data_IF_636634855172
#
_entry.id   IF_636634855172
#
_cell.length_a   1.000
_cell.length_b   1.000
_cell.length_c   1.000
_cell.angle_alpha   90.00
_cell.angle_beta   90.00
_cell.angle_gamma   90.00
#
_symmetry.space_group_name_H-M   'P 1'
#
loop_
_entity.id
_entity.type
_entity.pdbx_description
1 polymer ?
#
# COMPACT_ATOMS: atom_id res chain seq x y z
N UNK A 1 -12.01 -7.76 13.78
CA UNK A 1 -12.66 -6.74 13.01
C UNK A 1 -11.76 -5.53 13.84
N UNK A 2 -11.29 -4.44 12.57
CA UNK A 2 -11.15 -3.25 12.65
C UNK A 2 -11.38 -2.82 11.72
N UNK A 3 -11.52 -1.28 11.61
CA UNK A 3 -12.36 -0.52 10.62
C UNK A 3 -11.54 1.07 10.76
N UNK A 4 -10.57 1.32 9.53
CA UNK A 4 -9.77 1.70 9.23
C UNK A 4 -10.39 2.55 8.03
N UNK A 5 -10.70 3.92 8.00
CA UNK A 5 -11.08 5.24 7.14
C UNK A 5 -12.35 4.53 6.17
N UNK A 6 -13.37 4.23 6.97
CA UNK A 6 -14.51 3.22 6.72
C UNK A 6 -14.30 2.32 6.44
N UNK A 7 -13.17 1.26 6.21
CA UNK A 7 -13.20 -0.06 5.83
C UNK A 7 -12.98 -0.70 6.99
N UNK A 8 -13.38 -2.36 6.58
CA UNK A 8 -13.54 -3.22 7.73
C UNK A 8 -12.08 -4.10 7.58
N UNK A 9 -11.60 -4.16 8.23
CA UNK A 9 -10.72 -4.97 8.44
C UNK A 9 -10.56 -6.24 9.08
N UNK A 10 -10.25 -7.59 8.79
CA UNK A 10 -10.67 -8.84 9.99
C UNK A 10 -9.00 -9.09 10.33
N UNK A 11 -8.77 -9.54 11.18
CA UNK A 11 -7.44 -10.60 11.15
C UNK A 11 -7.40 -11.83 10.17
N UNK A 12 -6.31 -12.10 10.04
CA UNK A 12 -6.36 -13.24 9.28
C UNK A 12 -6.64 -14.67 9.99
N UNK A 13 -6.35 -14.74 11.51
CA UNK A 13 -7.15 -15.93 12.31
C UNK A 13 -8.61 -15.45 12.06
N UNK A 14 -9.51 -14.61 12.47
CA UNK A 14 -10.93 -14.51 12.20
C UNK A 14 -11.79 -14.66 10.58
N UNK A 15 -10.66 -14.69 9.58
CA UNK A 15 -11.51 -14.62 8.42
C UNK A 15 -10.62 -16.35 8.06
N UNK A 16 -9.71 -16.91 8.12
CA UNK A 16 -9.02 -17.98 7.35
C UNK A 16 -9.49 -19.07 7.78
N UNK A 17 -10.02 -18.95 9.32
CA UNK A 17 -10.51 -20.39 10.51
C UNK A 17 -11.83 -20.76 9.89
N UNK A 18 -12.29 -20.10 9.72
CA UNK A 18 -14.48 -20.10 8.79
C UNK A 18 -14.10 -20.35 7.47
N UNK A 19 -13.14 -19.58 6.55
CA UNK A 19 -13.34 -19.36 5.29
C UNK A 19 -12.54 -20.43 4.51
N UNK A 20 -11.60 -20.46 5.20
CA UNK A 20 -10.44 -21.49 4.06
C UNK A 20 -9.74 -22.75 5.04
N UNK A 21 -9.86 -22.65 5.84
CA UNK A 21 -9.31 -24.07 6.71
C UNK A 21 -8.10 -23.85 7.60
N UNK A 22 -7.70 -25.11 8.25
CA UNK A 22 -6.52 -25.01 9.01
C UNK A 22 -5.38 -24.08 8.55
N UNK A 23 -4.51 -23.68 9.52
CA UNK A 23 -3.14 -23.12 8.70
C UNK A 23 -2.26 -23.85 8.64
N UNK A 24 -1.64 -24.35 7.32
CA UNK A 24 -0.11 -24.68 6.75
C UNK A 24 -0.99 -25.29 5.79
N UNK A 25 -1.91 -25.23 5.38
CA UNK A 25 -2.62 -25.43 3.56
C UNK A 25 -2.00 -24.87 2.56
N UNK A 26 -1.68 -25.06 1.68
CA UNK A 26 -1.50 -24.36 0.46
C UNK A 26 -2.38 -23.10 0.23
N UNK A 27 -3.67 -23.00 0.05
CA UNK A 27 -4.89 -22.61 -0.04
C UNK A 27 -4.80 -21.60 1.04
N UNK A 28 -4.87 -21.79 2.39
CA UNK A 28 -4.23 -20.58 3.60
C UNK A 28 -3.17 -19.83 3.12
N UNK A 29 -2.17 -20.11 3.21
CA UNK A 29 -0.68 -19.71 2.89
C UNK A 29 -0.78 -18.33 1.48
N UNK A 30 -1.34 -18.73 0.49
CA UNK A 30 -2.04 -18.01 -0.48
C UNK A 30 -2.75 -17.17 -0.48
N UNK A 31 -4.41 -17.45 0.66
CA UNK A 31 -4.68 -16.24 1.00
C UNK A 31 -4.70 -15.15 1.49
N UNK A 32 -3.25 -15.95 3.27
CA UNK A 32 -2.47 -15.05 3.91
C UNK A 32 -1.56 -13.78 2.82
N UNK A 33 -1.36 -14.33 1.98
CA UNK A 33 -0.44 -13.67 1.38
C UNK A 33 -0.84 -12.88 0.24
N UNK A 34 -2.51 -12.77 -0.37
CA UNK A 34 -2.83 -12.19 -0.81
C UNK A 34 -3.54 -10.84 -0.36
N UNK A 35 -4.43 -11.33 0.86
CA UNK A 35 -4.70 -10.12 2.17
C UNK A 35 -3.67 -9.36 2.81
N UNK A 36 -2.39 -9.75 2.78
CA UNK A 36 -1.15 -8.69 3.41
C UNK A 36 -0.70 -7.86 2.27
N UNK A 37 -0.71 -8.39 1.13
CA UNK A 37 -0.45 -7.54 0.13
C UNK A 37 -1.32 -6.12 -0.34
N UNK A 38 -2.65 -6.49 -0.25
CA UNK A 38 -3.84 -5.79 -0.09
C UNK A 38 -3.31 -4.85 0.98
N UNK A 39 -3.04 -5.37 2.03
CA UNK A 39 -3.05 -4.51 3.44
C UNK A 39 -2.40 -3.30 3.07
N UNK A 40 -0.94 -3.83 2.63
CA UNK A 40 -0.02 -3.06 2.52
C UNK A 40 0.07 -2.03 1.35
N UNK A 41 -0.38 -2.08 0.02
CA UNK A 41 -0.63 -1.36 -0.69
C UNK A 41 -2.01 -0.24 -0.30
N UNK A 42 -3.40 -0.63 0.81
CA UNK A 42 -3.88 0.07 1.28
C UNK A 42 -3.20 1.05 1.80
N UNK A 43 -2.21 0.96 2.83
CA UNK A 43 -1.78 1.58 3.64
C UNK A 43 -0.42 2.52 3.39
N UNK A 44 0.35 2.14 2.27
CA UNK A 44 0.83 2.54 0.95
C UNK A 44 0.21 3.86 0.26
N UNK A 45 -1.30 3.70 0.13
CA UNK A 45 -1.93 5.10 -0.82
C UNK A 45 -2.58 5.79 0.56
N UNK A 46 -2.56 5.27 1.48
CA UNK A 46 -3.47 6.50 2.71
C UNK A 46 -1.97 7.36 2.69
N UNK A 47 -0.90 6.67 3.10
CA UNK A 47 0.26 7.85 3.30
C UNK A 47 0.71 8.76 2.18
N UNK A 48 0.31 8.35 1.02
CA UNK A 48 0.79 8.98 -0.37
C UNK A 48 -0.33 10.04 -0.17
N UNK A 49 -1.99 9.90 -0.02
CA UNK A 49 -3.01 10.74 0.18
C UNK A 49 -3.04 11.98 1.28
N UNK A 50 -2.49 11.18 2.48
CA UNK A 50 -2.49 12.11 3.53
C UNK A 50 -1.07 13.21 3.25
N UNK A 51 0.04 12.86 3.11
CA UNK A 51 1.18 13.77 2.65
C UNK A 51 0.66 14.72 1.43
N UNK A 52 0.32 14.12 0.39
CA UNK A 52 -0.62 14.77 -0.64
C UNK A 52 -1.17 16.23 -0.14
N UNK A 53 -1.84 15.75 0.89
CA UNK A 53 -3.55 16.86 1.52
C UNK A 53 -2.48 18.09 1.90
N UNK A 54 -1.40 17.34 3.01
CA UNK A 54 -0.77 18.01 4.12
C UNK A 54 -0.01 19.11 3.18
N UNK A 55 0.12 18.85 2.07
CA UNK A 55 1.16 19.70 0.74
C UNK A 55 0.55 20.39 0.40
N UNK A 56 -0.49 20.25 0.49
CA UNK A 56 -1.88 21.25 -0.34
C UNK A 56 -1.72 21.16 -2.49
N UNK A 57 -1.11 19.70 -2.58
CA UNK A 57 -1.17 19.62 -3.87
C UNK A 57 -2.22 18.51 -4.53
N UNK A 58 -2.82 18.61 -5.79
CA UNK A 58 -3.94 17.97 -5.89
C UNK A 58 -2.73 16.65 -6.98
N UNK A 59 -3.89 15.68 -7.10
CA UNK A 59 -3.36 14.41 -7.72
C UNK A 59 -2.74 14.89 -8.90
N UNK A 60 -3.31 16.01 -9.60
CA UNK A 60 -2.82 16.21 -11.14
C UNK A 60 -1.63 17.08 -10.85
N UNK A 61 -1.05 17.81 -10.18
CA UNK A 61 0.50 17.99 -9.58
C UNK A 61 1.37 17.30 -9.15
N UNK A 62 0.75 16.32 -8.21
CA UNK A 62 1.73 15.39 -7.97
C UNK A 62 2.06 14.29 -9.12
N UNK A 63 1.07 13.90 -9.96
CA UNK A 63 1.77 13.40 -11.35
C UNK A 63 2.60 14.42 -12.09
N UNK A 64 2.61 14.91 -12.59
CA UNK A 64 2.96 16.54 -12.92
C UNK A 64 4.57 16.08 -12.61
N UNK A 65 4.62 16.65 -11.45
CA UNK A 65 6.14 16.15 -10.59
C UNK A 65 6.27 15.46 -10.39
N UNK A 66 6.03 13.97 -10.23
CA UNK A 66 6.63 12.76 -10.36
C UNK A 66 6.84 12.53 -11.42
N UNK A 67 5.89 13.08 -13.06
CA UNK A 67 6.32 12.50 -14.33
C UNK A 67 5.54 11.19 -14.53
N UNK A 68 4.47 11.09 -13.83
CA UNK A 68 3.39 9.80 -14.28
C UNK A 68 1.66 10.86 -14.57
N UNK A 69 0.75 9.77 -14.97
CA UNK A 69 -0.21 10.21 -15.12
C UNK A 69 -1.21 10.73 -13.97
N UNK A 70 -2.43 11.28 -14.04
CA UNK A 70 -3.12 11.43 -12.47
C UNK A 70 -3.70 9.98 -12.15
N UNK A 71 -3.99 9.79 -13.27
CA UNK A 71 -4.88 8.15 -13.22
C UNK A 71 -3.57 7.15 -12.15
N UNK A 72 -2.49 7.33 -12.65
CA UNK A 72 -1.92 6.56 -11.58
C UNK A 72 -1.81 7.10 -10.53
N UNK A 73 -1.74 8.38 -9.70
CA UNK A 73 -1.33 8.56 -8.25
C UNK A 73 -2.34 8.27 -7.94
N UNK A 74 -4.58 8.37 -9.03
CA UNK A 74 -5.26 7.89 -8.10
C UNK A 74 -5.63 6.89 -7.70
N UNK A 75 -4.97 5.49 -8.51
CA UNK A 75 -5.52 4.16 -8.32
C UNK A 75 -4.05 3.78 -7.10
N UNK A 76 -2.84 4.67 -7.13
CA UNK A 76 -2.02 4.37 -5.88
C UNK A 76 -2.74 4.47 -4.43
N UNK A 77 -2.74 5.95 -4.47
CA UNK A 77 -4.17 6.32 -3.15
C UNK A 77 -5.46 5.08 -3.29
N UNK A 78 -5.88 4.71 -4.20
CA UNK A 78 -7.30 4.46 -3.73
C UNK A 78 -6.65 2.54 -3.45
N UNK A 79 -4.87 1.93 -3.15
CA UNK A 79 -4.99 1.03 -2.48
C UNK A 79 -4.14 -0.10 -3.61
N UNK A 80 -4.63 0.34 -4.89
CA UNK A 80 -3.68 -0.51 -5.72
C UNK A 80 -2.37 -0.57 -5.86
N UNK A 81 -1.75 -2.30 -6.02
CA UNK A 81 -0.39 -2.04 -5.98
C UNK A 81 -0.10 -1.32 -7.44
N UNK A 82 1.13 -0.99 -7.01
CA UNK A 82 2.24 -0.60 -8.14
C UNK A 82 3.69 -0.77 -8.40
N UNK A 83 4.37 -0.61 -8.96
CA UNK A 83 5.66 -0.44 -8.83
C UNK A 83 6.45 0.32 -7.81
N UNK A 84 7.69 -0.50 -7.32
CA UNK A 84 9.05 0.73 -6.56
C UNK A 84 9.00 1.24 -7.27
N UNK A 85 9.49 1.75 -8.50
CA UNK A 85 10.21 2.68 -9.33
C UNK A 85 8.59 4.05 -9.41
N UNK A 86 7.51 3.87 -9.77
CA UNK A 86 6.68 4.68 -9.18
C UNK A 86 6.40 4.75 -8.26
N UNK A 87 6.37 4.06 -6.77
CA UNK A 87 6.47 4.77 -5.50
C UNK A 87 7.56 5.69 -4.90
N UNK A 88 8.47 5.44 -5.96
CA UNK A 88 10.01 6.41 -5.17
C UNK A 88 9.66 7.71 -5.91
N UNK A 89 9.06 7.73 -7.41
CA UNK A 89 8.98 9.06 -7.93
C UNK A 89 7.95 9.81 -7.00
N UNK A 90 6.91 8.92 -6.80
CA UNK A 90 5.72 9.77 -5.73
C UNK A 90 6.73 10.26 -4.39
N UNK A 91 7.26 9.72 -3.67
CA UNK A 91 7.49 9.98 -2.63
C UNK A 91 8.70 11.24 -3.17
N UNK A 92 9.76 11.38 -3.67
CA UNK A 92 10.66 12.08 -4.16
C UNK A 92 9.99 13.44 -4.49
N UNK A 93 8.55 13.37 -5.42
CA UNK A 93 8.24 14.54 -5.92
C UNK A 93 7.68 15.13 -4.64
N UNK A 94 7.27 14.49 -3.46
CA UNK A 94 7.06 15.69 -2.39
C UNK A 94 7.65 15.67 -1.28
N UNK A 95 9.26 15.42 -1.40
CA UNK A 95 10.13 15.56 -0.79
C UNK A 95 10.58 14.48 0.41
N UNK A 96 9.96 13.57 0.62
CA UNK A 96 9.73 12.47 1.47
C UNK A 96 10.90 11.42 0.93
N UNK A 97 11.28 10.57 1.76
CA UNK A 97 12.14 9.76 2.30
C UNK A 97 11.45 8.08 2.55
N UNK A 98 11.70 7.50 2.05
CA UNK A 98 10.56 6.36 2.12
C UNK A 98 11.68 4.89 1.72
N UNK A 99 11.76 3.81 2.82
CA UNK A 99 12.61 2.80 2.66
C UNK A 99 11.87 1.77 2.91
N UNK A 100 12.36 0.61 2.36
CA UNK A 100 12.01 -1.00 2.29
C UNK A 100 12.80 -1.89 3.18
N UNK A 101 12.45 -2.17 3.84
CA UNK A 101 13.21 -3.46 5.03
C UNK A 101 12.72 -4.55 4.73
N UNK A 102 13.46 -5.27 4.34
CA UNK A 102 13.95 -6.63 4.01
C UNK A 102 14.43 -7.65 5.23
N UNK A 103 13.52 -8.13 5.61
CA UNK A 103 13.54 -8.92 7.35
C UNK A 103 15.08 -9.37 7.43
N UNK A 104 15.65 -8.83 8.63
CA UNK A 104 17.13 -8.93 8.93
C UNK A 104 18.53 -8.69 8.19
N UNK A 105 18.32 -8.64 6.57
CA UNK A 105 18.88 -8.38 5.21
C UNK A 105 19.22 -6.96 5.24
N UNK A 106 18.39 -5.97 4.71
CA UNK A 106 19.21 -4.33 4.48
C UNK A 106 17.58 -4.16 4.55
N UNK A 107 18.30 -2.70 4.41
CA UNK A 107 16.91 -1.70 4.29
C UNK A 107 17.69 -0.94 2.35
N UNK A 108 16.34 -0.57 1.91
CA UNK A 108 16.54 -0.40 0.65
C UNK A 108 15.74 1.42 0.61
N UNK A 109 16.39 2.26 -0.07
CA UNK A 109 15.64 3.56 0.13
C UNK A 109 15.12 3.72 -1.18
N UNK A 110 14.01 3.94 -1.20
CA UNK A 110 12.71 3.84 -2.27
C UNK A 110 12.67 5.60 -3.12
#
# INVERSE_FOLDING_TARGET
MKEIGGMKFYTLEEVTDEMIGEIGTPKRDEFERRISDEMAAYKIGQAVRESRIQKNITQEQLGNMAGINRSVVSRVENGQSTSFSTLSRIFRAMGMKASLEVSGLCSIML
#
